data_IF_116358970251
#
_entry.id   IF_116358970251
#
_cell.length_a   1.000
_cell.length_b   1.000
_cell.length_c   1.000
_cell.angle_alpha   90.00
_cell.angle_beta   90.00
_cell.angle_gamma   90.00
#
_symmetry.space_group_name_H-M   'P 1'
#
loop_
_entity.id
_entity.type
_entity.pdbx_description
1 polymer ?
#
# COMPACT_ATOMS: atom_id res chain seq x y z
N UNK A 1 17.99 5.52 -11.88
CA UNK A 1 19.31 4.82 -12.37
C UNK A 1 20.42 5.85 -12.57
N UNK A 2 21.66 5.82 -11.85
CA UNK A 2 22.66 6.91 -12.37
C UNK A 2 22.97 6.39 -13.46
N UNK A 3 23.44 5.46 -14.06
CA UNK A 3 23.84 4.30 -15.14
C UNK A 3 23.04 3.19 -15.98
N UNK A 4 23.46 3.37 -16.72
CA UNK A 4 23.16 2.01 -17.59
C UNK A 4 24.29 1.40 -18.39
N UNK A 5 24.64 0.24 -18.39
CA UNK A 5 25.57 -0.50 -19.62
C UNK A 5 24.51 -2.14 -20.23
N UNK A 6 24.80 -1.59 -21.44
CA UNK A 6 24.13 -2.82 -22.93
C UNK A 6 25.54 -2.99 -22.90
N UNK A 7 25.29 -4.60 -23.08
CA UNK A 7 26.73 -5.18 -23.93
C UNK A 7 26.16 -6.79 -24.34
N UNK A 8 26.78 -7.38 -24.79
CA UNK A 8 26.41 -8.82 -26.11
C UNK A 8 25.69 -9.98 -24.97
N UNK A 9 26.23 -9.73 -23.54
CA UNK A 9 25.25 -10.85 -22.97
C UNK A 9 25.97 -10.49 -21.55
N UNK A 10 24.40 -10.95 -20.75
CA UNK A 10 24.08 -10.32 -19.37
C UNK A 10 25.66 -10.54 -18.40
N UNK A 11 26.34 -11.31 -18.79
CA UNK A 11 27.72 -11.33 -17.84
C UNK A 11 28.46 -10.04 -17.83
N UNK A 12 28.78 -9.80 -19.04
CA UNK A 12 29.41 -8.73 -19.75
C UNK A 12 28.69 -7.55 -19.22
N UNK A 13 27.85 -7.23 -19.26
CA UNK A 13 26.63 -5.97 -18.83
C UNK A 13 26.90 -5.93 -17.35
N UNK A 14 27.01 -7.12 -16.87
CA UNK A 14 27.22 -7.06 -15.42
C UNK A 14 28.78 -6.68 -15.13
N UNK A 15 29.52 -7.19 -15.49
CA UNK A 15 31.56 -7.19 -15.16
C UNK A 15 31.54 -5.64 -15.01
N UNK A 16 30.49 -4.81 -16.61
CA UNK A 16 30.80 -3.75 -16.97
C UNK A 16 30.50 -2.82 -15.78
N UNK A 17 29.11 -2.91 -15.48
CA UNK A 17 28.25 -2.55 -14.36
C UNK A 17 28.96 -1.80 -13.03
N UNK A 18 29.60 -3.29 -12.80
CA UNK A 18 30.63 -3.25 -11.55
C UNK A 18 31.93 -2.46 -11.70
N UNK A 19 32.44 -2.07 -13.05
CA UNK A 19 32.99 -1.15 -13.00
C UNK A 19 32.83 0.97 -12.95
N UNK A 20 31.92 0.51 -12.63
CA UNK A 20 31.22 1.93 -13.41
C UNK A 20 31.54 2.54 -11.63
N UNK A 21 32.03 3.57 -11.58
CA UNK A 21 32.28 4.03 -10.20
C UNK A 21 31.32 5.38 -10.22
N UNK A 22 31.05 5.69 -8.98
CA UNK A 22 30.32 6.64 -8.62
C UNK A 22 30.36 7.12 -7.06
N UNK A 23 30.83 8.23 -6.84
CA UNK A 23 31.47 9.54 -6.15
C UNK A 23 30.12 9.72 -5.37
N UNK A 24 29.72 9.18 -4.35
CA UNK A 24 28.59 9.61 -3.15
C UNK A 24 28.40 10.62 -2.50
N UNK A 25 27.50 11.99 -2.73
CA UNK A 25 28.24 12.82 -0.95
C UNK A 25 26.75 12.23 -0.04
N UNK A 26 26.95 11.95 0.79
CA UNK A 26 25.28 11.23 1.96
C UNK A 26 25.07 12.55 2.12
N UNK A 27 23.80 12.74 2.14
CA UNK A 27 22.70 13.59 2.47
C UNK A 27 22.22 13.00 4.06
N UNK A 28 21.82 14.13 4.95
CA UNK A 28 20.65 13.13 5.97
C UNK A 28 19.67 12.71 5.60
N UNK A 29 19.64 11.59 6.14
CA UNK A 29 18.55 10.72 5.55
C UNK A 29 17.49 10.49 7.04
N UNK A 30 16.11 10.50 6.36
CA UNK A 30 14.64 9.97 7.12
C UNK A 30 14.51 8.28 7.22
N UNK A 31 14.04 7.72 8.00
CA UNK A 31 13.72 6.77 7.89
C UNK A 31 12.58 6.14 9.11
N UNK A 32 13.18 6.90 9.78
CA UNK A 32 12.17 6.54 11.05
C UNK A 32 10.99 7.44 10.75
N UNK A 33 9.50 7.28 11.34
CA UNK A 33 8.03 7.38 10.66
C UNK A 33 8.29 8.78 11.90
N UNK A 34 8.23 8.48 13.04
CA UNK A 34 7.99 10.00 13.83
C UNK A 34 8.63 10.61 13.47
N UNK A 35 10.02 10.82 13.02
CA UNK A 35 11.33 12.05 12.43
C UNK A 35 10.41 12.49 10.88
N UNK A 36 10.08 11.52 10.14
CA UNK A 36 9.42 11.96 9.09
C UNK A 36 8.32 12.79 8.98
N UNK A 37 7.35 12.31 10.41
CA UNK A 37 6.29 14.09 10.33
C UNK A 37 6.66 14.97 11.04
N UNK A 38 7.88 14.85 12.18
CA UNK A 38 8.34 15.89 12.65
C UNK A 38 9.01 16.63 11.86
N UNK A 39 9.59 16.22 10.14
CA UNK A 39 10.16 17.11 9.14
C UNK A 39 11.76 17.22 9.48
N UNK A 40 11.93 16.42 10.35
CA UNK A 40 13.80 16.26 10.90
C UNK A 40 14.50 16.43 9.97
N UNK A 41 14.15 15.51 8.54
CA UNK A 41 15.10 16.22 7.27
C UNK A 41 13.73 16.10 6.40
N UNK A 42 13.81 16.77 5.58
CA UNK A 42 13.16 16.85 4.32
C UNK A 42 13.61 15.26 3.21
N UNK A 43 12.47 15.04 2.21
CA UNK A 43 13.07 13.69 1.66
C UNK A 43 13.39 14.57 0.00
N UNK A 44 12.36 15.52 0.32
CA UNK A 44 12.31 16.58 -1.10
C UNK A 44 12.47 18.13 -0.87
N UNK A 45 13.13 18.50 -1.20
CA UNK A 45 13.29 20.29 -1.24
C UNK A 45 12.26 20.97 -1.24
N UNK A 46 11.48 20.31 -2.47
CA UNK A 46 9.99 20.92 -2.89
C UNK A 46 9.06 20.97 -2.30
N UNK A 47 9.14 19.91 -1.24
CA UNK A 47 8.19 19.84 -0.40
C UNK A 47 8.18 20.61 0.79
N UNK A 48 7.11 20.81 1.13
CA UNK A 48 6.76 21.96 2.62
C UNK A 48 6.88 21.06 3.54
N UNK A 49 6.46 19.91 3.28
CA UNK A 49 6.50 18.64 4.56
C UNK A 49 6.47 17.32 3.99
N UNK A 50 7.26 16.42 4.58
CA UNK A 50 6.81 14.80 4.48
C UNK A 50 5.85 13.80 4.99
N UNK A 51 4.67 14.68 5.02
CA UNK A 51 3.42 14.77 4.87
C UNK A 51 2.59 14.92 3.72
N UNK A 52 2.40 13.80 2.71
CA UNK A 52 1.65 13.66 1.48
C UNK A 52 0.39 14.20 1.83
N UNK A 53 -0.51 13.29 2.75
CA UNK A 53 -1.69 13.41 2.71
C UNK A 53 -1.82 12.89 3.92
N UNK A 54 -3.21 13.05 4.59
CA UNK A 54 -3.51 12.96 5.79
C UNK A 54 -5.29 12.20 4.84
N UNK A 55 -5.42 11.17 5.93
CA UNK A 55 -6.99 10.33 5.21
C UNK A 55 -7.44 10.24 6.85
N UNK A 56 -8.73 11.21 6.86
CA UNK A 56 -9.46 10.44 8.05
C UNK A 56 -11.22 10.26 7.42
N UNK A 57 -11.38 9.43 8.35
CA UNK A 57 -12.90 8.25 8.28
C UNK A 57 -13.20 8.26 9.37
N UNK A 58 -14.66 8.38 9.31
CA UNK A 58 -15.56 7.83 10.31
C UNK A 58 -16.95 7.40 9.22
N UNK A 59 -18.16 8.22 9.77
CA UNK A 59 -18.83 7.84 7.97
C UNK A 59 -18.44 8.62 7.05
N UNK A 60 -18.12 7.82 5.74
CA UNK A 60 -17.20 8.80 4.92
C UNK A 60 -17.63 9.75 4.07
N UNK A 61 -16.75 10.76 3.71
CA UNK A 61 -16.95 11.91 2.92
C UNK A 61 -18.37 13.05 3.75
N UNK A 62 -18.73 12.47 5.03
CA UNK A 62 -19.35 13.77 5.83
C UNK A 62 -18.67 13.99 7.59
N UNK A 63 -18.09 15.60 6.96
CA UNK A 63 -17.35 16.36 8.12
C UNK A 63 -18.29 16.30 9.56
N UNK A 64 -19.18 16.33 9.74
CA UNK A 64 -20.39 16.39 10.68
C UNK A 64 -20.48 14.82 11.12
N UNK A 65 -20.97 13.97 10.79
CA UNK A 65 -20.34 12.17 10.90
C UNK A 65 -19.01 12.06 11.53
N UNK A 66 -18.15 12.23 10.79
CA UNK A 66 -16.82 12.62 11.32
C UNK A 66 -16.99 12.64 12.84
N UNK A 67 -17.49 14.33 13.04
CA UNK A 67 -17.27 14.65 14.44
C UNK A 67 -18.03 14.32 15.62
N UNK A 68 -19.13 13.75 14.98
CA UNK A 68 -20.03 12.73 15.67
C UNK A 68 -19.92 11.45 16.10
N UNK A 69 -19.03 10.99 15.58
CA UNK A 69 -18.45 9.81 15.78
C UNK A 69 -17.51 10.19 17.12
N UNK A 70 -16.41 11.01 16.58
CA UNK A 70 -15.36 11.25 17.42
C UNK A 70 -15.88 11.84 18.86
N UNK A 71 -16.88 12.45 18.96
CA UNK A 71 -17.43 13.00 20.33
C UNK A 71 -18.28 12.11 20.41
N UNK A 72 -18.66 10.64 20.10
CA UNK A 72 -19.27 9.76 20.49
C UNK A 72 -18.38 8.71 21.46
N UNK A 73 -17.12 8.66 20.70
CA UNK A 73 -16.14 7.72 21.02
C UNK A 73 -16.05 8.74 22.63
N UNK A 74 -15.36 10.07 22.40
CA UNK A 74 -15.15 10.44 23.82
C UNK A 74 -16.12 11.03 24.87
N UNK A 75 -17.10 10.68 24.42
CA UNK A 75 -18.24 10.11 25.79
C UNK A 75 -17.92 9.30 26.13
N UNK A 76 -17.90 7.68 25.58
CA UNK A 76 -18.01 6.70 25.60
C UNK A 76 -17.10 6.07 26.72
N UNK A 77 -15.64 7.08 26.33
CA UNK A 77 -14.64 6.96 27.25
C UNK A 77 -14.41 7.42 28.62
N UNK A 78 -15.55 8.37 28.59
CA UNK A 78 -15.71 9.14 30.44
C UNK A 78 -16.81 8.22 31.28
N UNK A 79 -17.24 6.69 30.67
CA UNK A 79 -18.21 6.47 31.81
C UNK A 79 -17.35 6.10 32.23
N UNK A 80 -18.14 5.18 33.68
CA UNK A 80 -17.37 5.13 34.21
C UNK A 80 -17.42 2.69 34.52
N UNK A 81 -18.04 2.41 33.47
CA UNK A 81 -18.72 1.14 33.18
C UNK A 81 -17.92 0.85 31.98
N UNK A 82 -16.62 1.45 31.44
CA UNK A 82 -16.32 1.07 30.24
C UNK A 82 -15.03 0.78 30.64
N UNK A 83 -13.81 -0.02 30.10
CA UNK A 83 -12.37 -0.26 29.48
C UNK A 83 -12.22 0.44 28.32
N UNK A 84 -10.89 0.86 28.56
CA UNK A 84 -10.44 1.61 27.17
C UNK A 84 -9.09 0.90 27.05
N UNK A 85 -8.84 0.44 26.15
CA UNK A 85 -7.76 -0.63 25.53
C UNK A 85 -6.78 0.11 24.64
N UNK A 86 -5.67 0.53 24.83
CA UNK A 86 -4.89 1.34 23.50
C UNK A 86 -3.19 0.10 23.56
N UNK A 87 -3.06 0.35 22.47
CA UNK A 87 -1.70 -0.31 21.93
C UNK A 87 -1.30 0.01 20.44
N UNK A 88 -0.24 0.35 20.72
CA UNK A 88 0.33 1.05 19.45
C UNK A 88 0.95 -0.42 18.99
N UNK A 89 1.33 -0.30 17.56
CA UNK A 89 1.18 -1.58 16.56
C UNK A 89 2.10 -1.31 15.80
N UNK A 90 3.20 -2.22 14.77
CA UNK A 90 3.78 -1.98 13.73
C UNK A 90 3.24 -3.06 12.79
N UNK A 91 2.78 -2.65 11.77
CA UNK A 91 2.98 -3.57 10.98
C UNK A 91 3.87 -3.45 9.71
N UNK A 92 5.13 -4.46 9.96
CA UNK A 92 6.24 -3.85 9.20
C UNK A 92 6.24 -4.31 7.67
N UNK A 93 7.42 -3.46 7.25
CA UNK A 93 7.24 -3.62 5.76
C UNK A 93 7.58 -5.04 5.31
N UNK A 94 6.84 -5.83 3.88
CA UNK A 94 6.83 -6.69 3.13
C UNK A 94 7.29 -6.31 2.23
N UNK A 95 8.37 -7.54 1.42
CA UNK A 95 8.73 -7.60 -0.07
C UNK A 95 7.61 -8.47 -0.80
N UNK A 96 7.01 -8.33 -1.26
CA UNK A 96 6.12 -8.76 -2.56
C UNK A 96 7.32 -9.35 -3.53
N UNK A 97 6.99 -10.75 -2.97
CA UNK A 97 8.62 -12.03 -3.39
C UNK A 97 7.68 -12.60 -4.93
N UNK A 98 7.47 -12.35 -5.68
CA UNK A 98 7.54 -13.14 -6.49
C UNK A 98 8.34 -14.28 -6.99
N UNK A 99 8.03 -15.41 -7.58
CA UNK A 99 8.91 -16.05 -7.78
C UNK A 99 9.73 -16.16 -9.03
N UNK A 100 9.18 -14.93 -10.41
CA UNK A 100 9.90 -14.53 -11.24
C UNK A 100 10.06 -12.93 -11.30
N UNK A 101 11.02 -12.79 -11.13
CA UNK A 101 11.33 -11.42 -10.98
C UNK A 101 11.35 -10.45 -12.32
N UNK A 102 11.58 -9.22 -11.77
CA UNK A 102 10.90 -8.81 -13.14
C UNK A 102 11.89 -8.56 -14.06
N UNK A 103 11.43 -8.54 -15.71
CA UNK A 103 12.07 -8.80 -16.64
C UNK A 103 11.12 -7.99 -17.84
N UNK A 104 12.23 -7.49 -18.75
CA UNK A 104 11.66 -6.46 -19.99
C UNK A 104 12.31 -6.88 -21.03
N UNK A 105 12.30 -7.02 -22.16
CA UNK A 105 12.79 -6.79 -23.64
C UNK A 105 12.09 -5.97 -24.42
N UNK A 106 12.80 -5.08 -24.80
CA UNK A 106 12.16 -4.08 -26.01
C UNK A 106 12.68 -4.07 -27.61
N UNK A 107 12.41 -4.23 -28.46
CA UNK A 107 12.35 -4.50 -30.03
C UNK A 107 11.88 -3.18 -30.42
N UNK A 108 12.99 -2.04 -31.04
CA UNK A 108 12.54 -1.27 -32.19
C UNK A 108 12.56 -1.50 -32.93
N UNK A 109 11.81 -1.66 -34.40
CA UNK A 109 12.11 -1.40 -35.55
C UNK A 109 11.70 -0.17 -36.07
N UNK A 110 12.68 0.20 -37.08
CA UNK A 110 13.23 1.38 -37.47
C UNK A 110 12.53 1.58 -38.66
N UNK A 111 12.07 0.73 -39.03
CA UNK A 111 11.76 0.46 -40.45
C UNK A 111 9.63 0.95 -40.53
N UNK A 112 9.23 0.40 -39.64
CA UNK A 112 7.84 0.91 -39.08
C UNK A 112 7.73 1.87 -37.59
N UNK A 113 8.80 2.76 -37.21
CA UNK A 113 8.76 3.64 -35.63
C UNK A 113 8.18 2.67 -34.83
N UNK A 114 8.37 1.72 -34.69
CA UNK A 114 7.32 0.80 -33.81
C UNK A 114 8.21 0.52 -32.45
N UNK A 115 8.21 0.26 -31.43
CA UNK A 115 7.75 -0.74 -30.25
C UNK A 115 7.35 -1.88 -30.28
N UNK A 116 7.31 -3.36 -30.06
CA UNK A 116 7.20 -4.33 -29.81
C UNK A 116 8.31 -4.75 -28.27
N UNK A 117 7.54 -4.46 -27.21
CA UNK A 117 8.15 -4.44 -25.67
C UNK A 117 7.51 -5.86 -25.43
N UNK A 118 8.64 -6.78 -24.42
CA UNK A 118 7.56 -8.00 -23.97
C UNK A 118 8.41 -7.60 -22.53
N UNK A 119 7.13 -7.76 -21.33
CA UNK A 119 7.45 -7.47 -19.83
C UNK A 119 6.67 -8.43 -18.95
N UNK A 120 7.13 -8.67 -18.18
CA UNK A 120 6.55 -8.97 -16.74
C UNK A 120 5.96 -8.18 -15.88
N UNK A 121 4.64 -8.03 -16.85
CA UNK A 121 4.00 -6.62 -16.21
C UNK A 121 2.59 -7.18 -15.69
N UNK A 122 1.60 -6.64 -15.28
CA UNK A 122 0.10 -6.87 -14.59
C UNK A 122 -0.22 -5.82 -15.44
N UNK A 123 0.46 -4.58 -16.22
CA UNK A 123 -0.28 -3.29 -16.70
C UNK A 123 -0.09 -3.05 -18.41
N UNK A 124 -0.05 -3.87 -18.75
CA UNK A 124 0.36 -3.99 -20.32
C UNK A 124 0.35 -2.62 -20.87
N UNK A 125 -1.35 -2.33 -20.97
CA UNK A 125 -2.24 -1.30 -21.86
C UNK A 125 -1.53 0.10 -21.11
N UNK A 126 -0.74 0.18 -19.79
CA UNK A 126 -0.50 1.60 -18.75
C UNK A 126 0.89 1.34 -19.23
N UNK A 127 1.60 0.84 -19.30
CA UNK A 127 3.01 0.19 -19.88
C UNK A 127 3.62 0.97 -21.02
N UNK A 128 2.11 0.70 -22.19
CA UNK A 128 2.33 0.71 -23.62
C UNK A 128 1.87 2.56 -23.73
N UNK A 129 0.88 3.00 -23.11
CA UNK A 129 0.71 4.34 -23.28
C UNK A 129 2.06 4.72 -22.43
N UNK A 130 2.85 4.25 -21.19
CA UNK A 130 4.27 5.56 -20.47
C UNK A 130 4.87 5.40 -21.92
N UNK A 131 5.26 4.29 -22.61
CA UNK A 131 6.67 4.17 -23.36
C UNK A 131 5.58 5.17 -24.20
N UNK A 132 4.85 5.42 -25.12
CA UNK A 132 4.46 5.85 -26.33
C UNK A 132 5.06 7.34 -25.82
N UNK A 133 3.86 7.80 -24.52
CA UNK A 133 4.27 9.68 -24.17
C UNK A 133 6.00 9.53 -24.08
N UNK A 134 6.37 9.10 -23.52
CA UNK A 134 8.08 9.21 -22.71
C UNK A 134 8.52 9.65 -24.58
N UNK A 135 8.49 8.77 -25.67
CA UNK A 135 8.59 9.06 -26.48
C UNK A 135 8.53 9.63 -27.57
N UNK A 136 7.14 10.33 -27.76
CA UNK A 136 6.45 11.26 -28.29
C UNK A 136 5.82 10.01 -29.55
N UNK A 137 5.46 9.24 -29.06
CA UNK A 137 5.35 8.31 -29.98
C UNK A 137 3.26 8.03 -30.58
N UNK A 138 2.89 7.50 -31.44
CA UNK A 138 1.34 7.79 -31.73
C UNK A 138 0.92 6.28 -30.59
N UNK A 139 0.08 6.31 -29.48
CA UNK A 139 -0.28 4.86 -28.81
C UNK A 139 -0.53 3.84 -29.84
N UNK A 140 -0.27 3.56 -31.60
CA UNK A 140 -0.24 2.47 -31.84
C UNK A 140 1.22 1.95 -32.78
N UNK A 141 1.60 2.77 -32.29
CA UNK A 141 3.22 2.36 -32.36
C UNK A 141 3.84 1.80 -31.25
N UNK A 142 3.07 1.22 -30.54
CA UNK A 142 3.96 0.57 -29.14
C UNK A 142 3.59 -0.54 -28.52
N UNK A 143 3.20 -1.67 -28.66
CA UNK A 143 2.86 -2.91 -28.75
C UNK A 143 3.27 -3.38 -27.80
N UNK A 144 2.58 -3.50 -26.10
CA UNK A 144 3.19 -4.58 -24.98
C UNK A 144 2.77 -5.83 -24.78
N UNK A 145 3.19 -6.70 -24.72
CA UNK A 145 2.89 -8.20 -24.66
C UNK A 145 3.55 -8.58 -23.34
N UNK A 146 2.31 -8.59 -22.00
CA UNK A 146 2.76 -9.34 -21.13
C UNK A 146 2.53 -11.13 -21.35
N UNK A 147 4.00 -12.04 -21.35
CA UNK A 147 3.96 -13.30 -21.49
C UNK A 147 3.30 -14.00 -20.15
N UNK A 148 3.26 -15.16 -19.93
CA UNK A 148 3.16 -16.11 -18.86
C UNK A 148 3.89 -15.22 -17.46
N UNK A 149 3.72 -14.42 -16.68
CA UNK A 149 4.01 -14.07 -15.98
C UNK A 149 3.87 -14.84 -14.78
N UNK A 150 4.92 -15.19 -14.10
CA UNK A 150 5.29 -16.14 -12.56
C UNK A 150 5.11 -15.08 -11.10
N UNK A 151 4.40 -15.07 -11.53
CA UNK A 151 3.55 -13.81 -10.08
C UNK A 151 3.87 -11.88 -10.38
N UNK A 152 3.05 -11.66 -9.43
CA UNK A 152 2.84 -9.71 -9.34
C UNK A 152 2.41 -9.28 -8.22
N UNK A 153 1.14 -10.15 -7.33
CA UNK A 153 1.29 -9.90 -6.03
C UNK A 153 0.72 -8.21 -6.10
N UNK A 154 0.67 -7.37 -7.13
CA UNK A 154 0.72 -5.86 -7.10
C UNK A 154 1.73 -5.16 -7.61
N UNK A 155 3.21 -6.43 -7.08
CA UNK A 155 4.60 -5.42 -7.14
C UNK A 155 4.60 -4.79 -8.93
N UNK A 156 3.97 -5.79 -9.83
CA UNK A 156 4.03 -5.47 -11.24
C UNK A 156 3.18 -4.52 -11.46
N UNK A 157 2.03 -3.49 -10.72
CA UNK A 157 1.20 -2.89 -11.37
C UNK A 157 2.05 -1.73 -12.01
N UNK A 158 2.76 -1.23 -11.27
CA UNK A 158 3.75 0.06 -11.80
C UNK A 158 4.44 -0.44 -12.88
N UNK A 159 4.76 0.88 -13.35
CA UNK A 159 5.87 1.10 -14.23
C UNK A 159 6.86 1.49 -13.96
N UNK A 160 8.16 0.80 -14.35
CA UNK A 160 9.31 0.65 -13.38
C UNK A 160 10.39 1.52 -14.66
N UNK A 161 11.64 2.30 -13.96
CA UNK A 161 12.52 3.24 -14.75
C UNK A 161 13.02 1.85 -16.00
N UNK A 162 13.58 0.73 -15.27
CA UNK A 162 14.20 -0.34 -16.37
C UNK A 162 13.37 -0.88 -17.37
N UNK A 163 12.07 -0.72 -17.53
CA UNK A 163 11.09 -0.62 -18.80
C UNK A 163 10.91 0.36 -19.81
N UNK A 164 11.54 1.42 -19.52
CA UNK A 164 11.89 2.99 -19.88
C UNK A 164 13.15 2.99 -20.51
N UNK A 165 14.11 2.53 -19.96
CA UNK A 165 15.74 2.48 -20.26
C UNK A 165 15.75 1.65 -20.89
N UNK A 166 15.36 0.13 -20.94
CA UNK A 166 15.30 -0.86 -22.02
C UNK A 166 14.52 -0.54 -23.34
N UNK A 167 13.62 0.26 -23.44
CA UNK A 167 13.23 0.90 -24.74
C UNK A 167 14.01 1.63 -25.18
N UNK A 168 14.89 2.79 -24.36
CA UNK A 168 15.34 4.04 -25.04
C UNK A 168 16.47 3.15 -25.20
N UNK A 169 17.40 2.33 -25.07
CA UNK A 169 18.87 1.61 -25.13
C UNK A 169 18.32 0.82 -26.42
N UNK A 170 17.14 0.39 -26.72
CA UNK A 170 16.77 -0.70 -27.93
C UNK A 170 16.20 0.45 -29.12
N UNK A 171 16.07 1.49 -28.92
CA UNK A 171 15.51 2.68 -30.05
C UNK A 171 17.63 3.31 -30.38
N UNK A 172 18.23 3.78 -29.85
CA UNK A 172 19.41 3.95 -29.69
C UNK A 172 20.54 3.29 -30.57
N UNK A 173 20.30 1.94 -30.07
CA UNK A 173 21.31 1.01 -30.66
C UNK A 173 20.72 0.57 -31.98
N UNK A 174 19.29 0.38 -32.12
CA UNK A 174 18.80 -0.32 -33.06
C UNK A 174 18.66 -1.74 -33.09
N UNK A 175 18.65 -2.14 -31.94
CA UNK A 175 18.45 -3.53 -31.41
C UNK A 175 17.61 -4.23 -30.75
N UNK A 176 17.03 -4.99 -30.54
CA UNK A 176 16.64 -5.74 -29.47
C UNK A 176 17.36 -5.79 -27.88
N UNK A 177 17.13 -5.09 -27.01
CA UNK A 177 17.66 -5.21 -25.35
C UNK A 177 16.97 -5.80 -24.45
N UNK A 178 17.55 -6.76 -23.52
CA UNK A 178 16.94 -7.00 -22.41
C UNK A 178 17.52 -7.01 -21.19
N UNK A 179 16.03 -6.80 -20.35
CA UNK A 179 17.11 -6.99 -19.06
C UNK A 179 16.23 -7.86 -18.43
N UNK A 180 16.96 -8.29 -17.13
CA UNK A 180 16.29 -9.13 -15.97
C UNK A 180 16.81 -9.35 -14.82
N UNK A 181 15.79 -8.20 -13.92
CA UNK A 181 16.10 -8.85 -12.19
C UNK A 181 16.75 -9.56 -11.86
N UNK A 182 17.83 -9.47 -10.67
CA UNK A 182 18.09 -10.63 -10.16
C UNK A 182 17.12 -10.68 -8.91
N UNK A 183 17.18 -11.69 -8.06
CA UNK A 183 16.70 -11.50 -6.63
C UNK A 183 17.40 -10.82 -5.76
N UNK A 184 18.26 -10.41 -5.84
CA UNK A 184 19.42 -9.45 -4.76
C UNK A 184 18.77 -7.89 -5.32
N UNK A 185 18.46 -7.79 -6.38
CA UNK A 185 17.98 -6.59 -7.02
C UNK A 185 16.42 -6.32 -6.95
N UNK A 186 15.73 -7.20 -6.81
CA UNK A 186 14.04 -6.94 -6.25
C UNK A 186 13.39 -6.57 -4.98
N UNK A 187 14.47 -6.54 -4.14
CA UNK A 187 14.19 -5.90 -2.99
C UNK A 187 14.49 -4.45 -2.63
N UNK A 188 15.49 -3.86 -3.63
CA UNK A 188 15.92 -2.71 -3.75
C UNK A 188 14.67 -2.06 -4.86
N UNK A 189 14.49 -2.51 -5.62
CA UNK A 189 14.57 -1.79 -7.00
C UNK A 189 13.07 -2.28 -7.50
N UNK A 190 11.86 -3.23 -6.79
CA UNK A 190 10.21 -3.46 -6.70
C UNK A 190 9.78 -2.93 -5.37
N UNK A 191 8.75 -2.31 -5.73
CA UNK A 191 7.76 -1.35 -4.79
C UNK A 191 7.54 -2.68 -3.12
N UNK A 192 7.94 -2.16 -2.41
CA UNK A 192 7.22 -2.75 -0.71
C UNK A 192 5.65 -3.16 -0.54
N UNK A 193 5.26 -3.71 0.55
CA UNK A 193 3.93 -3.26 1.10
C UNK A 193 3.86 -3.18 2.47
N UNK A 194 2.87 -3.03 3.06
CA UNK A 194 2.50 -2.47 4.34
C UNK A 194 3.44 -1.39 5.00
N UNK A 195 3.88 -0.95 6.19
CA UNK A 195 5.18 -0.31 7.04
C UNK A 195 3.83 0.80 7.54
N UNK A 196 3.10 0.52 8.39
CA UNK A 196 2.42 1.65 9.07
C UNK A 196 2.84 1.16 10.69
N UNK A 197 2.83 2.21 11.03
CA UNK A 197 2.30 2.51 12.72
C UNK A 197 1.28 3.15 13.19
N UNK A 198 0.55 2.28 14.16
CA UNK A 198 -0.24 3.04 14.63
C UNK A 198 -1.02 2.54 15.96
N UNK A 199 -1.85 3.66 16.72
CA UNK A 199 -2.17 3.19 17.82
C UNK A 199 -3.16 3.11 17.57
N UNK A 200 -4.17 1.53 18.12
CA UNK A 200 -5.37 1.37 17.78
C UNK A 200 -6.44 1.78 19.43
N UNK A 201 -7.19 1.90 19.64
CA UNK A 201 -8.28 1.99 20.34
C UNK A 201 -9.64 1.54 20.92
N UNK A 202 -10.02 1.08 21.91
CA UNK A 202 -11.35 0.52 21.31
C UNK A 202 -11.68 0.67 23.08
N UNK A 203 -12.80 1.02 22.94
CA UNK A 203 -13.50 1.32 24.32
C UNK A 203 -15.09 0.57 24.16
N UNK A 204 -15.02 -0.20 25.20
CA UNK A 204 -16.42 -1.00 25.51
C UNK A 204 -16.66 -1.35 27.00
N UNK A 205 -18.00 -2.08 27.14
CA UNK A 205 -18.03 -2.54 28.60
C UNK A 205 -17.47 -3.79 29.06
N UNK A 206 -17.45 -4.09 30.34
CA UNK A 206 -17.31 -5.46 31.35
C UNK A 206 -17.88 -6.50 30.16
N UNK A 207 -19.44 -6.31 29.68
CA UNK A 207 -19.89 -7.53 29.04
C UNK A 207 -19.78 -7.51 28.11
N UNK A 208 -18.77 -6.91 26.98
CA UNK A 208 -18.45 -7.12 25.57
C UNK A 208 -18.81 -5.97 24.93
N UNK A 209 -19.78 -5.61 24.48
CA UNK A 209 -20.33 -4.50 23.54
C UNK A 209 -19.03 -3.56 23.89
N UNK A 210 -19.01 -3.49 22.21
CA UNK A 210 -17.75 -2.47 22.09
C UNK A 210 -18.36 -0.86 21.92
N UNK A 211 -17.98 0.16 22.29
CA UNK A 211 -18.88 1.26 22.32
C UNK A 211 -17.92 2.29 20.99
N UNK A 212 -16.68 1.99 20.77
CA UNK A 212 -16.38 2.98 19.66
C UNK A 212 -14.65 2.34 19.33
N UNK A 213 -13.92 2.74 18.22
CA UNK A 213 -12.89 1.83 17.71
C UNK A 213 -11.69 3.05 17.24
N UNK A 214 -10.94 3.44 17.39
CA UNK A 214 -10.17 4.59 16.85
C UNK A 214 -8.88 3.87 16.42
N UNK A 215 -8.48 4.29 15.29
CA UNK A 215 -7.13 4.28 14.67
C UNK A 215 -6.61 5.29 14.58
N UNK A 216 -5.38 5.42 15.04
CA UNK A 216 -4.14 6.86 14.21
C UNK A 216 -3.08 6.48 14.12
N UNK A 217 -2.82 6.53 13.15
CA UNK A 217 -1.18 5.63 12.47
C UNK A 217 -0.76 6.50 11.48
N UNK A 218 0.76 6.27 11.24
CA UNK A 218 1.60 6.77 10.22
C UNK A 218 1.84 5.92 9.50
N UNK A 219 1.84 6.37 8.30
CA UNK A 219 1.55 5.23 6.86
C UNK A 219 2.82 5.65 6.17
N UNK A 220 4.14 4.69 6.03
CA UNK A 220 5.28 4.78 5.33
C UNK A 220 4.72 5.04 3.57
N UNK A 221 5.24 5.60 3.00
CA UNK A 221 5.59 6.03 1.67
C UNK A 221 6.48 5.60 1.15
N UNK A 222 7.71 5.75 1.48
CA UNK A 222 9.06 5.53 0.61
C UNK A 222 9.46 6.77 0.05
N UNK A 223 10.31 7.08 -0.83
CA UNK A 223 10.80 8.00 -1.37
C UNK A 223 9.88 8.67 -2.47
N UNK A 224 9.09 7.98 -3.29
CA UNK A 224 8.55 8.57 -4.41
C UNK A 224 6.64 7.90 -4.35
N UNK A 225 6.34 8.66 -4.81
CA UNK A 225 5.04 8.33 -4.91
C UNK A 225 4.48 7.39 -6.35
N UNK A 226 4.46 6.15 -6.22
CA UNK A 226 3.93 5.18 -7.43
C UNK A 226 2.27 5.56 -7.77
N UNK A 227 1.45 4.47 -8.68
CA UNK A 227 0.34 4.60 -8.81
C UNK A 227 -0.36 4.79 -8.22
N UNK A 228 -0.29 4.33 -6.80
CA UNK A 228 -1.46 3.21 -5.62
C UNK A 228 -0.71 4.20 -4.36
N UNK A 229 0.42 4.49 -4.40
CA UNK A 229 0.93 5.05 -3.08
C UNK A 229 0.00 5.31 -1.87
N UNK A 230 -0.51 6.52 -2.15
CA UNK A 230 -1.40 7.18 -1.27
C UNK A 230 -2.55 6.80 -1.18
N UNK A 231 -2.90 6.14 -2.30
CA UNK A 231 -4.17 5.14 -1.93
C UNK A 231 -4.55 3.85 -1.43
N UNK A 232 -3.53 3.58 -1.02
CA UNK A 232 -3.41 2.22 -0.53
C UNK A 232 -4.19 2.44 1.03
N UNK A 233 -3.54 3.30 1.67
CA UNK A 233 -3.77 3.90 3.60
C UNK A 233 -5.45 4.32 3.35
N UNK A 234 -5.72 5.23 2.22
CA UNK A 234 -7.05 5.43 2.14
C UNK A 234 -7.75 4.05 1.67
N UNK A 235 -7.57 2.65 1.04
CA UNK A 235 -8.06 1.57 0.85
C UNK A 235 -8.50 0.67 2.39
N UNK A 236 -7.32 0.84 3.29
CA UNK A 236 -7.38 0.50 4.10
C UNK A 236 -8.25 1.35 5.09
N UNK A 237 -8.38 2.69 5.32
CA UNK A 237 -9.77 3.49 6.17
C UNK A 237 -11.08 3.01 5.60
N UNK A 238 -11.54 2.60 4.01
CA UNK A 238 -12.20 2.15 3.76
C UNK A 238 -13.22 1.20 3.98
N UNK A 239 -12.04 0.34 4.50
CA UNK A 239 -12.67 -1.61 5.37
C UNK A 239 -12.13 -1.03 6.90
N UNK A 240 -12.15 0.20 7.45
CA UNK A 240 -11.43 -0.05 8.41
C UNK A 240 -12.42 -0.06 9.83
N UNK A 241 -13.66 -0.22 9.96
CA UNK A 241 -14.98 -0.98 10.88
C UNK A 241 -14.97 -2.62 10.45
N UNK A 242 -14.45 -3.11 9.31
CA UNK A 242 -15.00 -4.38 9.34
C UNK A 242 -16.39 -5.00 9.12
N UNK A 243 -16.57 -6.47 9.33
CA UNK A 243 -18.19 -6.34 9.89
C UNK A 243 -18.68 -5.68 11.08
N UNK A 244 -18.09 -4.81 11.88
CA UNK A 244 -18.60 -4.43 13.22
C UNK A 244 -19.48 -3.38 12.99
N UNK A 245 -20.68 -3.31 13.63
CA UNK A 245 -21.51 -2.16 14.37
C UNK A 245 -20.47 -0.80 14.71
N UNK A 246 -19.53 -0.55 15.67
CA UNK A 246 -19.47 -0.03 16.38
C UNK A 246 -18.93 1.41 15.90
N UNK A 247 -19.33 2.37 16.74
CA UNK A 247 -18.55 3.97 15.69
C UNK A 247 -17.29 3.60 15.52
N UNK A 248 -16.12 4.10 14.32
CA UNK A 248 -15.39 3.54 14.16
C UNK A 248 -14.35 4.79 13.50
N UNK A 249 -13.59 5.82 14.14
CA UNK A 249 -12.53 6.39 13.57
C UNK A 249 -11.39 6.57 13.33
N UNK A 250 -10.87 7.08 12.43
CA UNK A 250 -9.70 6.57 11.80
C UNK A 250 -8.62 7.99 11.27
N UNK A 251 -7.80 7.82 11.85
CA UNK A 251 -6.60 9.03 11.18
C UNK A 251 -5.28 8.15 10.97
N UNK A 252 -4.88 8.49 9.22
CA UNK A 252 -3.67 8.04 8.64
C UNK A 252 -2.75 9.02 7.81
N UNK A 253 -1.87 9.47 8.51
CA UNK A 253 -0.74 10.39 8.23
C UNK A 253 0.20 9.66 6.92
N UNK A 254 0.02 9.58 5.59
CA UNK A 254 1.27 9.53 4.88
C UNK A 254 1.92 10.39 4.66
N UNK A 255 2.78 9.79 5.15
CA UNK A 255 4.60 10.10 5.23
C UNK A 255 5.99 9.72 3.88
N UNK A 256 6.46 10.40 3.50
CA UNK A 256 7.78 10.59 2.59
C UNK A 256 8.43 9.97 3.40
N UNK A 257 9.54 9.14 2.80
CA UNK A 257 10.95 8.64 3.51
C UNK A 257 11.80 8.48 2.68
N UNK A 258 13.64 7.97 3.25
CA UNK A 258 14.23 7.83 2.32
C UNK A 258 14.47 6.32 2.36
N UNK A 259 13.22 5.59 2.35
CA UNK A 259 13.16 3.57 1.78
C UNK A 259 12.56 3.79 0.51
N UNK A 260 12.60 2.49 0.27
CA UNK A 260 11.63 2.07 -0.65
C UNK A 260 10.06 2.05 -0.60
N UNK A 261 10.03 3.04 -1.64
CA UNK A 261 8.26 3.27 -2.22
C UNK A 261 7.77 2.17 -1.98
N UNK A 262 6.41 2.34 -0.95
CA UNK A 262 5.53 1.52 -0.68
C UNK A 262 4.14 1.88 -2.15
N UNK A 263 3.63 0.62 -2.25
CA UNK A 263 2.52 0.57 -2.75
C UNK A 263 1.55 -0.94 -2.90
N UNK A 264 1.05 -0.75 -4.23
CA UNK A 264 0.20 -2.16 -4.15
C UNK A 264 0.71 -3.12 -4.10
N UNK A 265 0.47 -3.95 -2.76
CA UNK A 265 1.12 -5.24 -2.28
C UNK A 265 -0.20 -6.17 -2.15
N UNK A 266 -0.73 -7.27 -2.62
CA UNK A 266 -1.85 -8.48 -2.11
C UNK A 266 -2.81 -7.85 -0.56
N UNK A 267 -3.55 -7.19 -1.17
CA UNK A 267 -5.13 -6.77 -0.37
C UNK A 267 -5.01 -4.82 0.18
N UNK A 268 -3.70 -4.77 -0.34
CA UNK A 268 -4.19 -3.11 -0.70
C UNK A 268 -4.65 -2.59 0.63
N UNK A 269 -4.45 -2.20 1.62
CA UNK A 269 -4.78 -1.57 2.98
C UNK A 269 -5.72 -2.08 3.88
N UNK A 270 -6.42 -3.28 3.14
CA UNK A 270 -6.95 -4.26 3.77
C UNK A 270 -6.25 -5.10 4.69
N UNK A 271 -5.66 -5.61 4.68
CA UNK A 271 -4.94 -6.77 5.63
C UNK A 271 -4.26 -5.72 6.35
N UNK A 272 -3.82 -4.32 6.22
CA UNK A 272 -3.39 -3.41 7.07
C UNK A 272 -4.68 -3.24 8.53
N UNK A 273 -5.97 -2.57 7.96
CA UNK A 273 -6.92 -2.32 8.75
C UNK A 273 -7.31 -3.80 9.58
N UNK A 274 -7.17 -5.07 8.93
CA UNK A 274 -7.72 -5.99 9.22
C UNK A 274 -6.74 -6.20 10.72
N UNK A 275 -5.61 -6.11 10.79
CA UNK A 275 -4.36 -6.43 11.58
C UNK A 275 -5.08 -5.60 12.89
N UNK A 276 -4.82 -4.55 12.43
CA UNK A 276 -4.95 -3.23 13.76
C UNK A 276 -6.26 -3.66 14.24
N UNK A 277 -7.45 -3.63 13.63
CA UNK A 277 -8.91 -4.11 14.23
C UNK A 277 -9.04 -5.40 15.04
N UNK A 278 -8.41 -6.42 14.31
CA UNK A 278 -8.72 -7.74 15.16
C UNK A 278 -7.96 -7.88 16.01
N UNK A 279 -6.63 -7.31 16.29
CA UNK A 279 -5.59 -7.45 17.29
C UNK A 279 -6.26 -6.32 19.07
N UNK A 280 -6.59 -5.60 18.51
CA UNK A 280 -6.97 -5.10 19.31
C UNK A 280 -8.44 -5.21 20.20
N UNK A 281 -9.21 -5.99 19.47
CA UNK A 281 -10.35 -6.80 20.03
C UNK A 281 -9.97 -7.91 20.91
N UNK A 282 -9.26 -8.47 20.13
CA UNK A 282 -8.10 -10.19 20.93
C UNK A 282 -8.01 -9.38 22.71
N UNK A 283 -6.99 -7.86 22.77
CA UNK A 283 -6.77 -7.07 23.84
C UNK A 283 -7.33 -6.75 24.48
N UNK A 284 -8.38 -6.37 23.72
CA UNK A 284 -9.38 -5.69 24.74
C UNK A 284 -10.49 -7.29 25.35
N UNK A 285 -10.68 -8.40 24.48
CA UNK A 285 -11.56 -9.27 24.67
C UNK A 285 -10.51 -10.04 26.08
N UNK A 286 -9.64 -10.04 26.33
CA UNK A 286 -8.10 -10.30 27.26
C UNK A 286 -8.60 -9.74 28.05
N UNK A 287 -8.40 -8.33 28.45
CA UNK A 287 -8.58 -7.43 29.45
C UNK A 287 -10.00 -7.56 30.39
N UNK A 288 -11.36 -8.35 29.37
CA UNK A 288 -12.23 -7.78 30.16
C UNK A 288 -12.34 -9.51 30.73
N UNK A 289 -11.31 -10.57 30.42
CA UNK A 289 -11.47 -12.11 30.46
C UNK A 289 -12.94 -12.30 29.07
N UNK A 290 -13.30 -12.30 28.57
CA UNK A 290 -14.22 -12.95 27.67
C UNK A 290 -13.51 -13.61 26.32
N UNK A 291 -14.16 -14.76 25.94
CA UNK A 291 -13.58 -15.05 24.81
C UNK A 291 -13.85 -14.38 23.69
N UNK A 292 -12.32 -14.11 22.99
CA UNK A 292 -12.25 -13.53 21.54
C UNK A 292 -13.76 -13.53 20.63
N UNK A 293 -13.52 -14.81 20.27
CA UNK A 293 -15.20 -14.80 19.38
C UNK A 293 -16.29 -14.38 19.78
N UNK A 294 -16.94 -14.45 21.03
CA UNK A 294 -17.87 -13.88 21.65
C UNK A 294 -17.89 -12.96 22.27
N UNK A 295 -16.80 -11.72 22.54
CA UNK A 295 -17.08 -10.49 21.76
C UNK A 295 -17.01 -10.19 20.48
N UNK A 296 -16.61 -10.85 19.32
CA UNK A 296 -16.86 -10.38 18.16
C UNK A 296 -18.36 -10.92 17.90
N UNK A 297 -19.04 -11.67 18.07
CA UNK A 297 -20.56 -12.41 18.31
C UNK A 297 -21.20 -11.29 18.57
N UNK A 298 -21.35 -10.47 19.36
CA UNK A 298 -21.86 -9.09 20.27
C UNK A 298 -21.78 -8.16 19.60
N UNK A 299 -20.97 -8.05 18.88
CA UNK A 299 -20.26 -6.78 18.31
C UNK A 299 -20.39 -6.63 16.50
N UNK A 300 -20.93 -7.90 15.67
CA UNK A 300 -21.09 -7.95 14.56
C UNK A 300 -22.48 -7.42 14.20
N UNK A 301 -22.66 -6.95 12.81
CA UNK A 301 -23.91 -5.96 12.41
C UNK A 301 -24.81 -7.77 11.89
N UNK A 302 -25.81 -7.42 12.33
CA UNK A 302 -26.69 -8.62 12.46
C UNK A 302 -27.29 -8.95 10.85
N UNK A 303 -27.74 -10.24 11.02
CA UNK A 303 -28.40 -10.75 9.37
C UNK A 303 -29.27 -9.83 9.61
N UNK A 304 -30.41 -9.89 9.90
CA UNK A 304 -31.46 -8.94 10.22
C UNK A 304 -31.66 -7.45 9.63
N UNK A 305 -30.51 -7.23 9.73
CA UNK A 305 -29.95 -5.99 9.42
C UNK A 305 -29.96 -5.47 7.52
N UNK A 306 -29.83 -6.63 6.97
CA UNK A 306 -28.93 -6.78 5.63
C UNK A 306 -30.66 -6.88 4.66
N UNK A 307 -30.86 -6.57 3.56
CA UNK A 307 -30.16 -5.90 2.86
C UNK A 307 -29.90 -4.38 2.94
N UNK A 308 -29.04 -3.28 3.05
CA UNK A 308 -28.86 -2.30 3.16
C UNK A 308 -28.36 -1.41 4.74
N UNK A 309 -27.70 -2.69 5.36
CA UNK A 309 -26.76 -2.19 6.77
C UNK A 309 -25.65 -1.46 6.26
N UNK A 310 -25.74 -0.46 7.59
CA UNK A 310 -24.40 0.61 7.00
C UNK A 310 -23.42 0.64 7.43
N UNK A 311 -21.97 0.11 6.92
CA UNK A 311 -20.96 0.24 7.61
C UNK A 311 -20.66 1.43 8.27
N UNK A 312 -20.22 1.42 9.66
CA UNK A 312 -19.77 2.60 10.47
C UNK A 312 -19.09 3.28 9.68
N UNK A 313 -17.68 3.16 8.75
CA UNK A 313 -16.92 4.11 7.72
C UNK A 313 -18.25 4.62 6.65
N UNK A 314 -19.41 4.41 6.53
CA UNK A 314 -20.50 5.10 5.48
C UNK A 314 -21.19 3.99 4.63
N UNK A 315 -20.57 3.07 4.78
CA UNK A 315 -21.13 2.28 2.88
C UNK A 315 -22.14 1.40 3.30
N UNK A 316 -22.73 0.93 2.54
CA UNK A 316 -23.85 0.25 2.20
C UNK A 316 -23.48 -0.87 2.11
N UNK A 317 -24.19 -2.12 2.92
CA UNK A 317 -23.42 -3.56 2.69
C UNK A 317 -25.10 -4.19 2.29
N UNK A 318 -24.64 -5.28 1.17
CA UNK A 318 -25.90 -5.63 0.77
C UNK A 318 -26.16 -7.07 1.43
N UNK A 319 -25.19 -7.82 1.67
CA UNK A 319 -25.59 -9.08 2.75
C UNK A 319 -24.78 -9.41 3.88
N UNK A 320 -25.12 -10.37 4.25
CA UNK A 320 -23.64 -10.76 5.64
C UNK A 320 -24.93 -11.82 6.46
N UNK A 321 -24.19 -12.67 6.91
CA UNK A 321 -24.33 -13.89 7.58
C UNK A 321 -22.83 -14.38 8.50
N UNK A 322 -22.54 -13.28 9.32
CA UNK A 322 -21.02 -13.26 10.26
C UNK A 322 -21.11 -14.24 11.30
N UNK A 323 -21.71 -14.48 12.02
CA UNK A 323 -21.94 -15.46 13.08
C UNK A 323 -22.26 -16.87 12.52
N UNK A 324 -22.38 -17.34 11.22
CA UNK A 324 -22.37 -18.55 10.47
C UNK A 324 -20.96 -18.93 10.00
N UNK A 325 -20.25 -18.19 9.74
CA UNK A 325 -18.77 -18.14 9.36
C UNK A 325 -17.91 -18.24 10.68
N UNK A 326 -18.36 -17.80 11.57
CA UNK A 326 -17.40 -17.83 12.77
C UNK A 326 -18.14 -19.60 13.46
N UNK A 327 -18.89 -19.78 13.58
CA UNK A 327 -19.83 -21.07 14.16
C UNK A 327 -18.88 -22.45 13.18
N UNK A 328 -18.65 -21.80 11.65
CA UNK A 328 -18.05 -22.67 11.12
C UNK A 328 -16.53 -22.94 10.68
N UNK A 329 -15.50 -21.73 10.99
CA UNK A 329 -14.39 -22.01 11.83
C UNK A 329 -14.31 -22.48 12.91
#
# INVERSE_FOLDING_TARGET
>A
AVAMVVADSRYLARDAAEAVFVDYEPLPAVIDLEDAVADRAKVHDDLDSNVLVSWEAGPFGNEEGINATKQAIADAKKRDDVVVVSQKMLNQRLIPTAIEPRAVLADWNVGYERFDVYSSTQVPHALAGAIAKTFGLASNSVRVVAPEVGGGFGAKLNIYADEILVSFASRELRRPVKYAETRRESPNNTIQGRGWVATATVVGTRDGEILGYELHGVCDMGAYSQNFTVAIPFLGVFVGSGQYKFPTYMKLDCVTTHTMTTDAYRGAGRPEAAYYLERIIDDYASEIGMDPGEVRRKNYIPESDFPGAMAPVGFAMDTGAYEKNLDAA
#
